data_IF_160474213463
#
_entry.id   IF_160474213463
#
_cell.length_a   1.000
_cell.length_b   1.000
_cell.length_c   1.000
_cell.angle_alpha   90.00
_cell.angle_beta   90.00
_cell.angle_gamma   90.00
#
_symmetry.space_group_name_H-M   'P 1'
#
loop_
_entity.id
_entity.type
_entity.pdbx_description
1 polymer ?
#
# COMPACT_ATOMS: atom_id res chain seq x y z
N UNK A 1 12.91 -3.65 11.54
CA UNK A 1 11.95 -4.47 10.89
C UNK A 1 12.11 -6.05 11.20
N UNK A 2 11.32 -6.70 12.20
CA UNK A 2 11.54 -8.23 11.93
C UNK A 2 11.52 -8.64 10.43
N UNK A 3 11.75 -9.58 9.82
CA UNK A 3 11.41 -10.22 8.76
C UNK A 3 10.38 -10.88 8.60
N UNK A 4 9.19 -11.26 7.84
CA UNK A 4 8.14 -12.11 7.80
C UNK A 4 8.47 -13.27 7.54
N UNK A 5 8.33 -14.41 8.29
CA UNK A 5 8.82 -15.58 8.04
C UNK A 5 8.08 -16.14 6.52
N UNK A 6 8.48 -17.03 5.82
CA UNK A 6 7.85 -17.81 4.48
C UNK A 6 6.42 -18.65 5.05
N UNK A 7 6.26 -18.88 5.87
CA UNK A 7 4.83 -19.35 5.98
C UNK A 7 3.30 -18.37 6.39
N UNK A 8 3.90 -17.00 7.09
CA UNK A 8 3.26 -16.29 7.09
C UNK A 8 2.75 -15.36 5.76
N UNK A 9 4.08 -15.75 4.74
CA UNK A 9 4.03 -14.73 3.78
C UNK A 9 3.13 -15.14 3.30
N UNK A 10 3.69 -16.74 2.68
CA UNK A 10 2.19 -18.02 1.62
C UNK A 10 0.81 -17.78 2.52
N UNK A 11 0.61 -17.95 3.45
CA UNK A 11 -1.05 -17.56 4.26
C UNK A 11 -1.26 -16.40 3.84
N UNK A 12 -0.60 -15.43 4.03
CA UNK A 12 -1.19 -13.93 3.47
C UNK A 12 -1.24 -13.87 2.07
N UNK A 13 -0.43 -14.08 1.06
CA UNK A 13 -0.43 -13.90 0.21
C UNK A 13 -1.77 -15.03 -0.50
N UNK A 14 -2.19 -16.13 -0.45
CA UNK A 14 -3.47 -16.78 -0.13
C UNK A 14 -4.72 -16.20 -0.56
N UNK A 15 -4.57 -15.81 1.53
CA UNK A 15 -5.76 -15.57 2.13
C UNK A 15 -5.76 -13.76 2.59
N UNK A 16 -4.80 -13.13 2.68
CA UNK A 16 -4.83 -11.91 2.89
C UNK A 16 -5.85 -10.72 1.95
N UNK A 17 -6.39 -9.79 2.06
CA UNK A 17 -6.85 -9.45 1.24
C UNK A 17 -5.51 -8.15 0.74
N UNK A 18 -6.30 -7.55 -0.39
CA UNK A 18 -6.23 -6.39 -1.85
C UNK A 18 -6.41 -5.19 -1.50
N UNK A 19 -5.74 -4.49 -1.59
CA UNK A 19 -6.49 -3.54 -1.62
C UNK A 19 -6.04 -2.97 -3.41
N UNK A 20 -6.54 -2.79 -3.88
CA UNK A 20 -6.73 -2.49 -5.71
C UNK A 20 -6.78 -0.44 -5.65
N UNK A 21 -5.74 0.16 -6.04
CA UNK A 21 -5.92 1.06 -6.33
C UNK A 21 -5.78 1.75 -7.78
N UNK A 22 -6.75 1.84 -8.65
CA UNK A 22 -6.65 2.38 -10.19
C UNK A 22 -6.37 3.29 -10.24
N UNK A 23 -5.43 4.23 -11.35
CA UNK A 23 -5.31 5.17 -12.07
C UNK A 23 -4.70 6.58 -10.76
N UNK A 24 -3.94 5.85 -9.92
CA UNK A 24 -3.17 6.54 -8.95
C UNK A 24 -2.49 7.57 -9.87
N UNK A 25 -2.55 8.77 -9.28
CA UNK A 25 -1.39 9.88 -10.01
C UNK A 25 0.04 10.03 -9.63
N UNK A 26 1.21 9.42 -10.77
CA UNK A 26 2.51 9.45 -10.13
C UNK A 26 2.72 10.59 -8.66
N UNK A 27 3.50 9.90 -8.02
CA UNK A 27 4.05 10.72 -7.17
C UNK A 27 3.05 10.72 -5.74
N UNK A 28 1.72 10.59 -6.12
CA UNK A 28 0.62 10.57 -4.60
C UNK A 28 1.15 9.59 -3.95
N UNK A 29 0.99 9.88 -2.42
CA UNK A 29 2.09 9.24 -1.16
C UNK A 29 0.85 8.56 -0.75
N UNK A 30 0.93 7.23 -0.37
CA UNK A 30 -0.14 6.18 -0.12
C UNK A 30 0.35 5.31 1.37
N UNK A 31 -0.06 5.30 2.31
CA UNK A 31 -0.31 4.66 3.32
C UNK A 31 -1.24 3.98 3.84
N UNK A 32 -0.27 2.92 4.59
CA UNK A 32 -1.44 1.91 5.54
C UNK A 32 -0.68 1.83 6.97
N UNK A 33 -1.82 1.79 7.64
CA UNK A 33 -1.07 1.43 9.01
C UNK A 33 -0.04 3.21 9.00
N UNK A 34 1.49 2.53 9.70
CA UNK A 34 2.96 3.38 9.99
C UNK A 34 3.59 3.42 8.78
N UNK A 35 3.38 2.38 7.46
CA UNK A 35 3.90 2.34 6.31
C UNK A 35 3.39 3.48 5.15
N UNK A 36 4.54 4.27 4.27
CA UNK A 36 4.18 4.47 3.53
C UNK A 36 5.23 4.39 2.09
N UNK A 37 4.61 4.88 1.06
CA UNK A 37 5.58 4.69 -0.47
C UNK A 37 4.69 5.94 -1.30
N UNK A 38 5.51 6.02 -2.20
CA UNK A 38 5.22 6.79 -3.62
C UNK A 38 4.81 5.98 -4.24
N UNK A 39 3.33 6.34 -4.73
CA UNK A 39 2.80 5.46 -6.21
C UNK A 39 3.90 6.08 -7.38
N UNK A 40 4.22 5.03 -8.34
CA UNK A 40 5.04 5.07 -9.04
C UNK A 40 4.49 4.35 -10.66
N UNK A 41 5.07 4.45 -12.11
CA UNK A 41 4.21 4.18 -13.32
C UNK A 41 3.40 3.12 -13.28
N UNK A 42 4.00 1.94 -12.55
CA UNK A 42 2.99 0.87 -12.36
C UNK A 42 2.24 0.13 -10.98
N UNK A 43 2.21 0.90 -9.65
CA UNK A 43 1.79 0.77 -9.20
C UNK A 43 0.39 0.52 -8.92
N UNK A 44 -0.31 -0.74 -8.53
CA UNK A 44 -1.25 -1.32 -8.58
C UNK A 44 -1.95 -1.33 -6.89
N UNK A 45 -1.84 -1.02 -5.85
CA UNK A 45 -2.26 -1.57 -4.64
C UNK A 45 -1.51 -2.15 -3.88
N UNK A 46 -1.81 -3.01 -2.93
CA UNK A 46 -1.09 -3.45 -1.75
C UNK A 46 -1.94 -5.01 -1.82
N UNK A 47 -0.87 -5.87 -1.21
CA UNK A 47 -1.33 -7.05 -0.84
C UNK A 47 -1.18 -7.97 0.51
N UNK A 48 -1.51 -8.81 0.94
CA UNK A 48 -1.10 -9.28 1.92
C UNK A 48 -1.65 -8.58 3.22
N UNK A 49 -2.45 -8.24 3.19
CA UNK A 49 -2.89 -7.71 4.28
C UNK A 49 -3.73 -8.26 5.03
N UNK A 50 -3.12 -8.28 6.03
CA UNK A 50 -3.62 -9.44 7.26
C UNK A 50 -4.87 -8.68 7.71
N UNK A 51 -6.38 -10.10 8.35
CA UNK A 51 -7.32 -9.79 9.00
C UNK A 51 -7.56 -8.70 9.87
N UNK A 52 -8.54 -7.79 10.13
CA UNK A 52 -8.26 -6.48 10.74
C UNK A 52 -8.79 -5.39 10.40
N UNK A 53 -8.45 -4.29 11.42
CA UNK A 53 -8.84 -2.89 11.15
C UNK A 53 -7.42 -2.59 10.42
N UNK A 54 -7.31 -1.56 9.90
CA UNK A 54 -6.56 -0.91 8.93
C UNK A 54 -6.37 0.37 8.74
N UNK A 55 -5.88 0.92 9.07
CA UNK A 55 -6.15 3.11 8.64
C UNK A 55 -4.83 2.84 7.02
N UNK A 56 -5.76 3.24 6.23
CA UNK A 56 -5.09 3.65 4.56
C UNK A 56 -5.55 5.06 4.34
N UNK A 57 -4.69 5.77 3.85
CA UNK A 57 -4.69 7.07 3.37
C UNK A 57 -3.77 7.61 2.58
N UNK A 58 -4.22 8.22 1.89
CA UNK A 58 -3.25 9.29 0.92
C UNK A 58 -3.39 10.90 0.93
N UNK A 59 -1.93 11.14 0.19
CA UNK A 59 -1.37 12.22 0.36
C UNK A 59 -1.33 12.98 -1.52
N UNK A 60 -2.28 13.68 -2.24
CA UNK A 60 -1.98 13.96 -3.69
C UNK A 60 -0.86 15.35 -3.38
N UNK A 61 0.60 15.17 -4.25
CA UNK A 61 1.33 16.21 -4.25
C UNK A 61 0.73 17.26 -5.05
N UNK A 62 0.37 18.44 -4.70
CA UNK A 62 -0.48 19.57 -5.82
C UNK A 62 0.92 20.26 -6.28
N UNK A 63 1.49 20.47 -7.52
CA UNK A 63 2.87 21.36 -7.20
C UNK A 63 1.96 22.69 -6.92
N UNK A 64 2.79 23.58 -6.27
CA UNK A 64 2.87 25.29 -5.62
C UNK A 64 3.04 25.41 -7.31
N UNK A 65 2.68 26.02 -8.35
CA UNK A 65 3.04 27.14 -8.98
C UNK A 65 3.69 28.43 -7.93
N UNK A 66 4.91 28.08 -7.74
CA UNK A 66 5.34 29.63 -7.63
C UNK A 66 6.51 29.78 -8.80
#
# INVERSE_FOLDING_TARGET
MAEMNQATAQHLFEAGAVLILLDVPYGTEIGINMNSWQAAENFKGIKMIPPGLHFIYFRYKVLSMA
#
